data_IF_353434195853
#
_entry.id   IF_353434195853
#
_cell.length_a   1.000
_cell.length_b   1.000
_cell.length_c   1.000
_cell.angle_alpha   90.00
_cell.angle_beta   90.00
_cell.angle_gamma   90.00
#
_symmetry.space_group_name_H-M   'P 1'
#
loop_
_entity.id
_entity.type
_entity.pdbx_description
1 polymer ?
#
# COMPACT_ATOMS: atom_id res chain seq x y z
N UNK A 1 -8.94 -38.82 -46.87
CA UNK A 1 -8.13 -38.53 -45.82
C UNK A 1 -7.46 -36.98 -45.99
N UNK A 2 -8.40 -36.38 -46.68
CA UNK A 2 -7.51 -34.77 -46.64
C UNK A 2 -8.27 -33.76 -45.58
N UNK A 3 -9.44 -34.05 -45.71
CA UNK A 3 -10.97 -33.31 -44.71
C UNK A 3 -10.50 -33.70 -43.45
N UNK A 4 -10.07 -34.62 -42.63
CA UNK A 4 -9.76 -34.67 -41.43
C UNK A 4 -8.67 -33.72 -40.61
N UNK A 5 -7.34 -33.80 -41.83
CA UNK A 5 -6.70 -33.01 -41.14
C UNK A 5 -6.96 -31.35 -41.02
N UNK A 6 -7.69 -30.79 -42.35
CA UNK A 6 -8.21 -29.31 -42.30
C UNK A 6 -8.75 -29.25 -41.20
N UNK A 7 -10.03 -30.02 -40.49
CA UNK A 7 -11.05 -30.06 -39.29
C UNK A 7 -9.64 -29.86 -38.11
N UNK A 8 -8.86 -30.98 -38.22
CA UNK A 8 -8.22 -30.70 -37.05
C UNK A 8 -7.23 -29.55 -36.48
N UNK A 9 -7.09 -28.95 -38.45
CA UNK A 9 -6.03 -27.55 -38.48
C UNK A 9 -7.03 -26.40 -37.46
N UNK A 10 -8.13 -26.63 -37.98
CA UNK A 10 -9.13 -25.40 -37.84
C UNK A 10 -9.72 -25.39 -35.58
N UNK A 11 -9.70 -26.79 -35.41
CA UNK A 11 -9.52 -27.29 -34.21
C UNK A 11 -8.39 -26.59 -33.16
N UNK A 12 -7.01 -26.85 -33.74
CA UNK A 12 -5.80 -26.27 -32.88
C UNK A 12 -5.91 -24.94 -33.26
N UNK A 13 -6.75 -23.82 -34.54
CA UNK A 13 -6.56 -22.76 -34.51
C UNK A 13 -7.50 -22.38 -33.55
N UNK A 14 -8.69 -22.37 -33.57
CA UNK A 14 -9.39 -22.27 -32.09
C UNK A 14 -8.72 -22.35 -30.77
N UNK A 15 -8.15 -23.69 -30.68
CA UNK A 15 -7.59 -23.52 -29.35
C UNK A 15 -6.46 -23.10 -28.97
N UNK A 16 -5.18 -22.75 -30.02
CA UNK A 16 -4.54 -21.44 -29.70
C UNK A 16 -4.57 -20.26 -29.63
N UNK A 17 -6.15 -20.36 -30.43
CA UNK A 17 -6.73 -18.67 -30.39
C UNK A 17 -7.55 -18.61 -28.81
N UNK A 18 -7.83 -19.54 -28.42
CA UNK A 18 -8.73 -19.28 -26.77
C UNK A 18 -7.36 -19.16 -25.86
N UNK A 19 -6.35 -20.11 -25.80
CA UNK A 19 -4.90 -20.19 -25.25
C UNK A 19 -4.62 -18.70 -25.35
N UNK A 20 -4.57 -17.98 -26.28
CA UNK A 20 -3.98 -16.76 -27.35
C UNK A 20 -4.59 -15.66 -26.06
N UNK A 21 -5.85 -15.51 -26.09
CA UNK A 21 -6.93 -14.80 -25.38
C UNK A 21 -6.96 -15.20 -23.73
N UNK A 22 -6.70 -15.99 -23.09
CA UNK A 22 -5.82 -16.12 -21.89
C UNK A 22 -4.92 -15.98 -21.48
N UNK A 23 -3.77 -16.10 -22.31
CA UNK A 23 -2.15 -15.58 -21.96
C UNK A 23 -2.96 -13.81 -21.75
N UNK A 24 -3.55 -13.53 -22.79
CA UNK A 24 -3.45 -11.95 -23.08
C UNK A 24 -4.46 -11.54 -22.07
N UNK A 25 -5.21 -11.87 -21.38
CA UNK A 25 -6.12 -11.57 -20.28
C UNK A 25 -5.18 -11.45 -19.14
N UNK A 26 -4.35 -12.38 -18.69
CA UNK A 26 -3.55 -12.75 -17.65
C UNK A 26 -2.53 -11.50 -17.15
N UNK A 27 -2.29 -11.27 -19.36
CA UNK A 27 -0.88 -10.93 -19.16
C UNK A 27 -1.58 -8.92 -18.83
N UNK A 28 -2.64 -8.83 -19.28
CA UNK A 28 -3.29 -7.43 -19.51
C UNK A 28 -3.94 -7.65 -17.43
N UNK A 29 -4.60 -8.69 -16.70
CA UNK A 29 -4.80 -8.10 -15.31
C UNK A 29 -3.51 -8.13 -14.69
N UNK A 30 -2.23 -8.51 -15.65
CA UNK A 30 -1.06 -8.40 -14.46
C UNK A 30 -0.26 -6.44 -14.51
N UNK A 31 -0.75 -6.45 -15.76
CA UNK A 31 -0.02 -4.94 -15.97
C UNK A 31 -0.75 -3.99 -15.91
N UNK A 32 -2.05 -4.27 -16.33
CA UNK A 32 -3.01 -2.63 -16.22
C UNK A 32 -3.74 -3.00 -14.58
N UNK A 33 -4.25 -4.29 -14.19
CA UNK A 33 -4.56 -4.31 -12.86
C UNK A 33 -3.60 -4.11 -11.72
N UNK A 34 -2.43 -3.42 -11.78
CA UNK A 34 -1.13 -2.14 -11.01
C UNK A 34 -1.35 -1.18 -11.34
N UNK A 35 -2.22 -1.17 -12.57
CA UNK A 35 -2.89 0.17 -13.34
C UNK A 35 -3.38 1.22 -12.29
N UNK A 36 -3.50 0.98 -11.22
CA UNK A 36 -4.81 1.67 -10.29
C UNK A 36 -3.92 2.88 -10.56
N UNK A 37 -5.43 3.63 -10.62
CA UNK A 37 -5.13 5.54 -10.93
C UNK A 37 -4.13 6.11 -9.95
N UNK A 38 -2.92 6.41 -10.34
CA UNK A 38 -1.57 7.24 -10.00
C UNK A 38 -2.10 7.72 -8.41
N UNK A 39 -3.05 8.01 -7.75
CA UNK A 39 -3.42 8.36 -6.76
C UNK A 39 -3.49 6.88 -5.84
N UNK A 40 -2.72 6.65 -4.65
CA UNK A 40 -2.99 6.01 -3.62
C UNK A 40 -3.54 6.64 -2.43
N UNK A 41 -4.51 6.51 -1.16
CA UNK A 41 -4.76 7.26 -0.39
C UNK A 41 -4.01 6.34 0.52
N UNK A 42 -3.05 6.89 1.67
CA UNK A 42 -3.01 6.57 3.05
C UNK A 42 -3.22 6.54 4.02
N UNK A 43 -3.78 5.64 4.69
CA UNK A 43 -5.01 6.08 6.20
C UNK A 43 -3.62 5.48 7.45
N UNK A 44 -3.33 6.39 7.88
CA UNK A 44 -2.77 6.49 9.03
C UNK A 44 -3.08 7.21 10.64
N UNK A 45 -2.33 6.82 11.80
CA UNK A 45 -2.73 7.75 13.05
C UNK A 45 -2.22 8.17 13.83
N UNK A 46 -1.81 9.61 13.97
CA UNK A 46 -0.68 10.25 14.14
C UNK A 46 -0.64 10.23 15.76
N UNK A 47 -0.02 9.62 16.69
CA UNK A 47 0.08 9.47 18.35
C UNK A 47 1.10 10.57 18.93
N UNK A 48 1.88 11.18 17.99
CA UNK A 48 2.52 12.41 18.94
C UNK A 48 3.24 13.15 17.77
N UNK A 49 3.68 13.86 17.97
CA UNK A 49 4.39 15.35 17.57
C UNK A 49 5.39 15.80 18.51
N UNK A 50 6.92 15.99 17.86
CA UNK A 50 7.35 16.01 18.54
C UNK A 50 8.88 16.90 17.99
N UNK A 51 9.16 17.53 18.97
CA UNK A 51 11.10 18.46 18.11
C UNK A 51 11.94 17.70 18.68
N UNK A 52 12.38 16.72 19.59
CA UNK A 52 13.51 15.92 19.91
C UNK A 52 13.29 14.60 19.26
N UNK A 53 14.07 14.26 19.22
CA UNK A 53 14.35 12.59 18.30
C UNK A 53 14.19 11.76 19.17
N UNK A 54 14.80 11.73 20.60
CA UNK A 54 14.82 11.53 21.83
C UNK A 54 13.18 10.82 22.43
N UNK A 55 12.38 11.91 22.03
CA UNK A 55 10.99 11.38 22.21
C UNK A 55 9.99 10.77 21.33
N UNK A 56 10.55 10.85 20.26
CA UNK A 56 10.03 9.93 18.98
C UNK A 56 10.49 8.57 19.32
N UNK A 57 12.07 8.34 19.42
CA UNK A 57 12.01 7.21 19.61
C UNK A 57 11.32 6.30 20.88
N UNK A 58 11.36 7.10 21.87
CA UNK A 58 10.84 6.57 23.74
C UNK A 58 9.11 6.11 23.24
N UNK A 59 8.73 7.20 21.85
CA UNK A 59 7.01 6.84 21.75
C UNK A 59 7.13 5.72 20.77
N UNK A 60 7.85 5.34 19.79
CA UNK A 60 8.27 4.46 18.76
C UNK A 60 8.44 2.82 19.90
N UNK A 61 9.53 2.90 20.47
CA UNK A 61 9.28 1.84 21.16
C UNK A 61 8.18 1.34 22.14
N UNK A 62 7.85 1.95 22.50
CA UNK A 62 6.30 2.33 23.33
C UNK A 62 5.23 1.58 22.74
N UNK A 63 5.25 1.84 21.27
CA UNK A 63 4.33 1.29 20.37
C UNK A 63 5.12 -0.16 19.66
N UNK A 64 6.12 0.45 19.99
CA UNK A 64 6.45 -0.96 19.48
C UNK A 64 6.58 -2.44 20.23
N UNK A 65 6.47 -1.95 21.79
CA UNK A 65 6.19 -3.10 22.67
C UNK A 65 4.85 -3.41 22.84
N UNK A 66 3.65 -2.58 22.18
CA UNK A 66 2.64 -2.98 22.07
C UNK A 66 2.22 -4.25 20.84
N UNK A 67 3.05 -3.78 20.25
CA UNK A 67 3.16 -4.77 18.50
C UNK A 67 2.74 -3.65 17.48
N UNK A 68 2.46 -2.28 17.88
CA UNK A 68 2.42 -1.65 17.05
C UNK A 68 3.45 -0.75 15.73
N UNK A 69 3.32 -1.18 14.27
CA UNK A 69 4.57 -0.52 13.42
C UNK A 69 4.07 0.67 13.47
N UNK A 70 5.06 1.71 13.88
CA UNK A 70 5.42 3.06 13.80
C UNK A 70 6.26 3.58 12.83
N UNK A 71 6.26 4.87 12.49
CA UNK A 71 6.64 5.18 11.69
C UNK A 71 6.72 7.48 12.06
N UNK A 72 7.47 7.79 11.30
CA UNK A 72 8.17 8.90 11.39
C UNK A 72 7.89 9.79 10.20
N UNK A 73 7.24 10.48 10.41
CA UNK A 73 6.43 11.83 9.24
C UNK A 73 7.23 13.03 9.73
N UNK A 74 7.75 13.74 8.80
CA UNK A 74 8.63 15.41 8.83
C UNK A 74 7.48 16.19 8.72
N UNK A 75 7.29 16.91 9.84
CA UNK A 75 6.79 18.33 9.49
C UNK A 75 7.05 19.35 9.92
N UNK A 76 7.86 19.76 8.67
CA UNK A 76 8.93 21.19 8.94
C UNK A 76 10.04 20.85 10.03
N UNK A 77 10.03 21.53 11.26
CA UNK A 77 10.58 21.31 12.36
C UNK A 77 9.80 20.56 13.05
N UNK A 78 8.92 19.64 13.25
CA UNK A 78 8.68 19.21 13.91
C UNK A 78 8.57 17.53 13.65
N UNK A 79 8.81 16.59 14.19
CA UNK A 79 8.33 15.00 13.79
C UNK A 79 7.21 14.42 14.11
N UNK A 80 6.14 14.33 13.46
CA UNK A 80 5.14 12.93 13.77
C UNK A 80 5.41 11.67 14.04
N UNK A 81 4.97 10.90 15.17
CA UNK A 81 4.99 9.69 14.96
C UNK A 81 3.53 9.27 14.48
N UNK A 82 3.52 8.29 13.53
CA UNK A 82 2.25 8.07 12.77
C UNK A 82 2.23 6.30 13.03
N UNK A 83 1.57 5.28 13.25
CA UNK A 83 1.52 3.86 12.99
C UNK A 83 -0.41 3.45 12.43
N UNK A 84 -0.21 2.34 12.20
CA UNK A 84 -1.22 1.56 11.44
C UNK A 84 -1.92 2.54 9.97
N UNK A 85 -0.16 2.72 9.40
CA UNK A 85 -0.16 3.52 8.12
C UNK A 85 -0.75 2.17 7.16
N UNK A 86 -1.16 2.26 6.20
CA UNK A 86 -1.87 1.46 5.52
C UNK A 86 -2.84 1.84 3.91
N UNK A 87 -2.86 1.22 2.88
CA UNK A 87 -4.11 1.80 1.68
C UNK A 87 -5.32 0.96 1.69
N UNK A 88 -5.39 0.42 2.77
CA UNK A 88 -6.84 0.43 3.67
C UNK A 88 -7.34 0.73 4.67
N UNK A 89 -8.63 1.41 5.37
CA UNK A 89 -9.01 2.50 5.60
C UNK A 89 -9.37 1.34 7.04
N UNK A 90 -9.93 0.19 6.71
CA UNK A 90 -10.32 -1.09 7.64
C UNK A 90 -8.77 -1.25 8.43
N UNK A 91 -7.54 -1.74 7.77
CA UNK A 91 -6.67 -1.73 9.01
C UNK A 91 -6.39 -0.91 9.39
N UNK A 92 -6.60 0.26 8.81
CA UNK A 92 -5.94 1.42 9.72
C UNK A 92 -7.31 1.71 11.00
N UNK A 93 -8.38 1.39 11.05
CA UNK A 93 -9.44 1.46 11.75
C UNK A 93 -8.84 0.13 12.74
N UNK A 94 -8.82 -0.60 12.42
CA UNK A 94 -8.48 -2.03 13.58
C UNK A 94 -7.06 -1.19 14.64
N UNK A 95 -6.23 -0.55 13.83
CA UNK A 95 -5.23 -0.40 14.83
C UNK A 95 -5.47 0.99 15.53
N UNK A 96 -6.58 1.77 15.41
CA UNK A 96 -7.56 3.15 16.05
C UNK A 96 -8.26 2.26 16.94
N UNK A 97 -8.89 1.19 17.23
CA UNK A 97 -9.48 0.13 17.79
C UNK A 97 -8.27 -0.19 18.97
N UNK A 98 -7.20 -0.28 18.72
CA UNK A 98 -6.15 -1.04 19.55
C UNK A 98 -5.62 0.40 20.42
N UNK A 99 -5.32 1.33 19.75
CA UNK A 99 -5.07 2.52 20.22
C UNK A 99 -6.00 3.05 21.57
N UNK A 100 -7.10 2.94 21.14
CA UNK A 100 -8.22 3.30 21.91
C UNK A 100 -8.20 1.95 23.64
N UNK A 101 -8.37 1.17 23.03
CA UNK A 101 -8.06 0.34 24.31
C UNK A 101 -6.72 0.35 25.00
N UNK A 102 -5.51 0.68 24.45
CA UNK A 102 -4.71 1.26 24.93
C UNK A 102 -4.42 2.85 25.98
N UNK A 103 -5.59 3.25 25.62
CA UNK A 103 -6.12 3.93 25.86
C UNK A 103 -4.50 5.43 25.64
N UNK A 104 -3.72 5.53 24.57
CA UNK A 104 -2.99 6.31 23.39
C UNK A 104 -4.37 7.08 22.42
N UNK A 105 -4.02 8.12 22.86
CA UNK A 105 -4.39 9.62 21.80
C UNK A 105 -4.06 9.41 20.89
N UNK A 106 -4.77 9.29 19.52
CA UNK A 106 -4.50 9.82 18.27
C UNK A 106 -5.39 10.91 17.68
N UNK A 107 -4.54 11.03 16.25
CA UNK A 107 -5.38 11.72 15.09
C UNK A 107 -5.21 11.19 13.88
N UNK A 108 -6.54 10.61 13.47
CA UNK A 108 -6.46 9.95 12.31
C UNK A 108 -6.17 10.79 10.72
N UNK A 109 -5.10 10.42 10.38
CA UNK A 109 -4.47 11.13 9.20
C UNK A 109 -4.90 10.50 7.62
N UNK A 110 -5.22 10.97 6.59
CA UNK A 110 -5.58 10.47 5.26
C UNK A 110 -4.73 10.68 4.66
N UNK A 111 -3.94 10.78 3.74
CA UNK A 111 -2.83 11.31 2.83
C UNK A 111 -3.00 10.81 1.50
N UNK A 112 -3.74 11.56 0.03
CA UNK A 112 -3.77 11.19 -0.96
C UNK A 112 -2.66 11.25 -1.56
N UNK A 113 -1.80 10.60 -2.28
CA UNK A 113 -0.70 10.68 -3.31
C UNK A 113 -0.58 10.32 -4.59
N UNK A 114 -0.31 11.49 -5.35
CA UNK A 114 -0.42 11.25 -7.01
C UNK A 114 0.87 11.31 -7.94
N UNK A 115 1.81 11.69 -6.58
CA UNK A 115 2.92 11.31 -7.10
C UNK A 115 3.71 9.36 -7.37
N UNK A 116 3.93 8.75 -8.45
CA UNK A 116 4.12 7.58 -9.09
C UNK A 116 5.33 6.90 -8.53
N UNK A 117 6.52 7.79 -8.31
CA UNK A 117 7.42 7.16 -7.50
C UNK A 117 7.12 6.92 -5.81
N UNK A 118 6.21 7.55 -4.94
CA UNK A 118 5.78 7.45 -3.79
C UNK A 118 4.96 6.18 -3.82
N UNK A 119 3.77 6.26 -4.90
CA UNK A 119 2.98 5.78 -5.21
C UNK A 119 3.43 4.22 -5.19
N UNK A 120 4.58 3.94 -6.14
CA UNK A 120 5.71 2.35 -6.62
C UNK A 120 5.84 2.11 -4.53
N UNK A 121 6.47 3.27 -4.39
CA UNK A 121 6.61 2.58 -2.69
C UNK A 121 6.05 1.61 -1.79
N UNK A 122 4.63 2.67 -2.06
CA UNK A 122 3.42 2.38 -1.25
C UNK A 122 2.58 1.13 -0.96
N UNK A 123 3.15 0.92 -2.80
CA UNK A 123 2.68 -0.48 -3.41
C UNK A 123 3.81 -1.56 -3.15
N UNK A 124 4.99 -1.10 -2.47
CA UNK A 124 5.72 -2.09 -2.55
C UNK A 124 6.00 -2.23 -1.03
N UNK A 125 4.84 -1.64 0.12
CA UNK A 125 4.66 -1.66 1.28
C UNK A 125 6.12 -1.23 2.45
N UNK A 126 6.73 -0.30 1.49
CA UNK A 126 8.16 0.65 1.66
C UNK A 126 7.53 1.74 1.91
N UNK A 127 6.63 1.50 3.22
CA UNK A 127 5.95 2.71 3.88
C UNK A 127 7.28 3.93 4.55
N UNK A 128 7.96 3.23 4.86
CA UNK A 128 9.39 4.68 6.01
C UNK A 128 9.80 5.54 4.90
N UNK A 129 10.00 4.78 3.56
CA UNK A 129 10.58 6.00 1.91
C UNK A 129 9.50 6.99 2.08
N UNK A 130 8.50 5.81 1.59
CA UNK A 130 7.28 6.82 1.23
C UNK A 130 6.99 8.03 2.06
N UNK A 131 6.96 7.60 3.44
CA UNK A 131 6.75 8.90 4.58
C UNK A 131 7.92 9.85 4.64
N UNK A 132 9.12 9.43 4.61
CA UNK A 132 10.11 10.57 4.51
C UNK A 132 10.22 11.94 3.02
N UNK A 133 9.74 10.66 1.76
CA UNK A 133 8.97 11.63 0.71
C UNK A 133 8.23 12.65 0.77
N UNK A 134 6.84 12.31 1.54
CA UNK A 134 5.73 13.37 1.69
C UNK A 134 6.28 13.95 2.84
N UNK A 135 7.08 13.94 3.79
CA UNK A 135 7.35 15.05 4.77
C UNK A 135 8.61 15.85 4.53
N UNK A 136 9.46 15.97 3.13
CA UNK A 136 9.84 16.75 2.42
C UNK A 136 8.94 18.38 1.87
#
# INVERSE_FOLDING_TARGET
MQVENKRLIVLFGILFSAVFCLIYYVLFSFTLGKAGDGKRTLYMNQVGLYEKAASVKDMQEKLEKEGLKSYTLKQEKLTAVVCGVSTDEKESQQVQQKLKKLKYSYIPKNVTIENTAVVELIDEQAYDKALERIGK
#
